data_IF_900233356410
#
_entry.id   IF_900233356410
#
_cell.length_a   1.000
_cell.length_b   1.000
_cell.length_c   1.000
_cell.angle_alpha   90.00
_cell.angle_beta   90.00
_cell.angle_gamma   90.00
#
_symmetry.space_group_name_H-M   'P 1'
#
loop_
_entity.id
_entity.type
_entity.pdbx_description
1 polymer ?
#
# COMPACT_ATOMS: atom_id res chain seq x y z
N UNK A 1 -13.50 -25.06 -4.19
CA UNK A 1 -12.88 -24.06 -5.06
C UNK A 1 -12.41 -22.79 -3.96
N UNK A 2 -11.71 -21.87 -4.11
CA UNK A 2 -12.11 -20.82 -3.56
C UNK A 2 -13.23 -19.82 -5.07
N UNK A 3 -13.74 -19.24 -5.10
CA UNK A 3 -14.53 -18.35 -6.00
C UNK A 3 -13.98 -16.88 -6.12
N UNK A 4 -12.92 -16.70 -5.15
CA UNK A 4 -12.37 -15.48 -5.47
C UNK A 4 -10.68 -15.97 -6.23
N UNK A 5 -10.01 -14.43 -6.69
CA UNK A 5 -8.54 -15.00 -7.28
C UNK A 5 -7.95 -14.97 -6.11
N UNK A 6 -7.97 -14.54 -5.04
CA UNK A 6 -6.78 -14.49 -3.85
C UNK A 6 -7.52 -15.16 -2.86
N UNK A 7 -7.14 -16.00 -2.12
CA UNK A 7 -7.93 -16.86 -1.14
C UNK A 7 -7.98 -15.93 0.16
N UNK A 8 -6.53 -15.81 0.45
CA UNK A 8 -6.13 -15.13 1.98
C UNK A 8 -5.24 -13.24 1.34
N UNK A 9 -6.14 -12.48 2.12
CA UNK A 9 -5.59 -11.34 1.39
C UNK A 9 -5.14 -10.86 2.92
N UNK A 10 -3.91 -9.85 2.77
CA UNK A 10 -3.59 -8.89 3.83
C UNK A 10 -3.13 -7.41 3.72
N UNK A 11 -4.42 -7.01 4.63
CA UNK A 11 -4.31 -5.53 4.97
C UNK A 11 -3.55 -5.28 6.21
N UNK A 12 -2.32 -4.23 5.41
CA UNK A 12 -1.46 -3.51 6.78
C UNK A 12 -1.89 -2.29 6.48
N UNK A 13 -1.99 -1.54 7.86
CA UNK A 13 -2.61 0.05 8.16
C UNK A 13 -3.83 0.27 8.15
N UNK A 14 -4.53 -1.53 8.96
CA UNK A 14 -5.96 -1.11 9.17
C UNK A 14 -6.54 -0.15 9.99
N UNK A 15 -5.98 0.41 10.82
CA UNK A 15 -6.55 1.36 11.49
C UNK A 15 -6.47 2.88 11.24
N UNK A 16 -5.67 2.98 10.26
CA UNK A 16 -5.43 4.20 9.21
C UNK A 16 -6.75 4.60 8.49
N UNK A 17 -7.03 6.10 8.04
CA UNK A 17 -7.79 6.42 7.46
C UNK A 17 -8.20 5.68 6.00
N UNK A 18 -7.15 5.56 5.55
CA UNK A 18 -7.21 4.71 3.54
C UNK A 18 -7.35 3.39 4.41
N UNK A 19 -6.82 2.26 4.82
CA UNK A 19 -6.94 1.12 6.01
C UNK A 19 -8.45 0.94 6.02
N UNK A 20 -8.92 1.41 6.88
CA UNK A 20 -10.36 1.20 7.51
C UNK A 20 -11.22 1.59 6.38
N UNK A 21 -11.43 2.35 5.34
CA UNK A 21 -12.10 2.37 3.93
C UNK A 21 -12.11 1.18 3.21
N UNK A 22 -10.82 0.35 3.13
CA UNK A 22 -10.73 -0.79 2.41
C UNK A 22 -10.97 -1.96 3.15
N UNK A 23 -11.45 -2.49 4.61
CA UNK A 23 -11.74 -3.70 5.32
C UNK A 23 -12.95 -4.14 4.84
N UNK A 24 -13.78 -2.89 4.52
CA UNK A 24 -14.94 -3.78 4.03
C UNK A 24 -15.15 -4.47 2.52
N UNK A 25 -14.56 -3.47 1.88
CA UNK A 25 -14.20 -3.80 0.05
C UNK A 25 -13.44 -5.33 -0.18
N UNK A 26 -12.48 -5.26 0.87
CA UNK A 26 -11.60 -6.53 0.76
C UNK A 26 -12.43 -7.45 1.19
N UNK A 27 -13.14 -7.65 2.64
CA UNK A 27 -13.58 -9.01 3.20
C UNK A 27 -14.54 -9.39 2.32
N UNK A 28 -15.36 -9.00 1.12
CA UNK A 28 -16.24 -9.31 0.16
C UNK A 28 -15.45 -9.72 -0.84
N UNK A 29 -13.92 -9.69 -0.83
CA UNK A 29 -13.32 -10.82 -1.83
C UNK A 29 -12.31 -11.41 -1.74
N UNK A 30 -12.55 -12.16 -0.48
CA UNK A 30 -11.67 -13.23 -0.18
C UNK A 30 -12.69 -13.88 0.88
N UNK A 31 -11.70 -15.45 0.88
CA UNK A 31 -11.88 -16.15 2.28
C UNK A 31 -11.58 -15.75 3.38
N UNK A 32 -10.57 -15.57 3.41
CA UNK A 32 -9.67 -14.61 5.08
C UNK A 32 -9.28 -13.17 4.35
N UNK A 33 -9.47 -12.35 5.62
CA UNK A 33 -9.07 -10.56 5.52
C UNK A 33 -8.39 -11.13 7.08
N UNK A 34 -6.50 -11.45 6.79
CA UNK A 34 -5.70 -10.55 7.27
C UNK A 34 -5.54 -9.38 7.78
N UNK A 35 -5.94 -8.47 8.97
CA UNK A 35 -5.61 -7.27 8.96
C UNK A 35 -4.92 -6.90 10.00
N UNK A 36 -3.79 -5.73 9.60
CA UNK A 36 -2.70 -5.66 10.64
C UNK A 36 -2.21 -3.85 11.07
N UNK A 37 -2.21 -3.27 12.09
CA UNK A 37 -1.43 -2.36 12.76
C UNK A 37 -0.78 -2.47 13.28
N UNK A 38 0.11 -1.45 14.22
CA UNK A 38 0.79 -1.12 14.96
C UNK A 38 -0.09 -0.70 15.98
N UNK A 39 -1.18 -0.28 16.35
CA UNK A 39 -2.52 -0.08 17.27
C UNK A 39 -3.21 -1.16 17.19
N UNK A 40 -3.87 -0.79 17.89
CA UNK A 40 -4.67 -2.27 18.44
C UNK A 40 -6.58 -2.07 17.37
N UNK A 41 -6.77 -3.12 16.95
CA UNK A 41 -7.91 -3.47 16.12
C UNK A 41 -8.63 -4.34 16.18
N UNK A 42 -10.19 -4.03 16.09
CA UNK A 42 -11.19 -4.73 16.26
C UNK A 42 -11.84 -5.10 15.18
N UNK A 43 -12.11 -6.25 15.70
CA UNK A 43 -12.44 -7.18 14.44
C UNK A 43 -14.46 -6.70 13.39
N UNK A 44 -15.09 -6.50 12.65
CA UNK A 44 -15.64 -5.77 11.97
C UNK A 44 -16.63 -6.72 11.19
N UNK A 45 -15.84 -7.86 10.73
CA UNK A 45 -16.59 -8.67 9.62
C UNK A 45 -16.01 -10.17 10.16
N UNK A 46 -17.18 -11.29 9.62
CA UNK A 46 -16.51 -12.69 10.05
C UNK A 46 -15.61 -13.29 9.55
N UNK A 47 -15.11 -12.57 8.48
CA UNK A 47 -13.22 -13.30 7.96
C UNK A 47 -12.04 -12.98 8.00
N UNK A 48 -12.41 -11.48 8.94
CA UNK A 48 -11.21 -11.01 9.51
C UNK A 48 -10.51 -11.52 10.91
N UNK A 49 -9.14 -11.65 10.31
CA UNK A 49 -7.93 -12.32 11.36
C UNK A 49 -6.96 -11.12 11.38
N UNK A 50 -7.34 -10.83 12.70
CA UNK A 50 -5.98 -9.55 13.51
C UNK A 50 -4.96 -10.27 14.01
N UNK A 51 -4.02 -9.18 13.35
CA UNK A 51 -2.44 -10.00 13.58
C UNK A 51 -1.67 -8.36 13.86
N UNK A 52 -1.41 -7.74 15.16
CA UNK A 52 -0.47 -6.57 15.30
C UNK A 52 0.80 -6.97 15.03
N UNK A 53 1.25 -6.13 14.48
CA UNK A 53 2.62 -6.26 14.00
C UNK A 53 3.15 -4.44 13.88
N UNK A 54 4.21 -4.31 13.61
CA UNK A 54 5.13 -3.21 13.37
C UNK A 54 5.98 -3.58 12.29
N UNK A 55 5.79 -3.00 11.61
CA UNK A 55 6.50 -2.68 9.97
C UNK A 55 8.23 -2.90 10.41
N UNK A 56 8.47 -2.39 10.99
CA UNK A 56 9.84 -2.30 11.43
C UNK A 56 10.76 -3.65 12.32
N UNK A 57 9.84 -4.63 12.57
CA UNK A 57 10.27 -5.83 12.86
C UNK A 57 9.86 -7.03 11.66
N UNK A 58 11.32 -7.43 11.25
CA UNK A 58 11.20 -8.08 10.10
C UNK A 58 11.06 -9.67 10.50
N UNK A 59 10.95 -10.03 11.73
CA UNK A 59 10.35 -11.33 11.95
C UNK A 59 8.42 -11.09 12.64
N UNK A 60 8.15 -10.01 13.43
CA UNK A 60 6.78 -9.92 12.75
C UNK A 60 6.25 -10.08 11.38
N UNK A 61 6.46 -9.27 10.62
CA UNK A 61 5.99 -9.17 8.93
C UNK A 61 6.72 -10.50 8.14
N UNK A 62 7.46 -11.23 8.99
CA UNK A 62 7.46 -12.74 8.23
C UNK A 62 6.56 -13.42 8.57
N UNK A 63 6.06 -13.53 9.74
CA UNK A 63 4.50 -13.75 10.86
C UNK A 63 3.40 -13.78 9.79
N UNK A 64 3.44 -12.43 9.78
CA UNK A 64 2.19 -11.39 9.47
C UNK A 64 1.95 -12.34 7.57
N UNK A 65 3.10 -12.13 6.94
CA UNK A 65 2.68 -12.61 5.17
C UNK A 65 2.59 -14.12 5.22
N UNK A 66 2.98 -14.82 6.23
CA UNK A 66 2.75 -16.40 5.92
C UNK A 66 1.11 -16.57 5.45
N UNK A 67 1.19 -17.85 4.77
CA UNK A 67 -0.19 -18.28 4.16
C UNK A 67 -1.41 -17.12 3.17
N UNK A 68 -0.28 -15.72 3.13
CA UNK A 68 -0.97 -14.98 2.10
C UNK A 68 -0.90 -14.53 0.39
N UNK A 69 -2.24 -14.38 -0.21
CA UNK A 69 -2.20 -14.88 -1.19
C UNK A 69 -1.47 -13.17 -2.02
N UNK A 70 -2.11 -12.41 -1.75
CA UNK A 70 -2.17 -10.85 -1.78
C UNK A 70 -2.01 -9.51 -1.17
N UNK A 71 -1.34 -8.33 -0.68
CA UNK A 71 -1.39 -8.00 0.27
C UNK A 71 -1.56 -6.58 -0.29
N UNK A 72 -2.24 -5.84 0.52
CA UNK A 72 -2.62 -4.62 0.16
C UNK A 72 -2.25 -3.54 1.21
N UNK A 73 -1.07 -2.62 1.36
CA UNK A 73 -0.24 -2.12 2.18
C UNK A 73 -0.63 -0.66 1.94
N UNK A 74 -1.10 -0.24 3.14
CA UNK A 74 -1.86 1.27 3.44
C UNK A 74 -1.31 1.81 4.92
N UNK A 75 -0.17 0.74 5.13
CA UNK A 75 0.85 1.07 6.31
C UNK A 75 1.78 2.17 6.39
N UNK A 76 2.55 3.00 7.24
CA UNK A 76 3.73 3.55 7.33
C UNK A 76 3.33 5.12 7.42
N UNK A 77 4.43 5.88 7.78
CA UNK A 77 4.42 7.42 8.12
C UNK A 77 3.52 7.61 6.62
N UNK A 78 2.42 8.44 6.61
CA UNK A 78 1.44 9.19 5.79
C UNK A 78 1.42 10.25 5.81
N UNK A 79 2.71 11.45 6.36
CA UNK A 79 2.51 12.25 6.29
C UNK A 79 4.24 12.70 5.95
N UNK A 80 4.68 13.66 5.86
CA UNK A 80 5.72 14.33 6.26
C UNK A 80 6.12 14.11 8.06
N UNK A 81 7.28 13.72 7.88
CA UNK A 81 7.59 13.50 9.97
C UNK A 81 9.22 13.44 10.03
N UNK A 82 9.49 12.99 11.31
CA UNK A 82 10.93 12.80 11.67
C UNK A 82 11.67 11.85 10.47
N UNK A 83 13.15 11.70 10.10
CA UNK A 83 13.74 11.04 9.50
C UNK A 83 13.46 9.94 10.17
N UNK A 84 13.59 9.55 11.98
CA UNK A 84 13.86 8.14 12.29
C UNK A 84 11.95 7.53 12.45
N UNK A 85 11.02 8.42 12.18
CA UNK A 85 9.80 7.35 11.98
C UNK A 85 9.55 6.98 10.33
N UNK A 86 10.04 8.36 9.44
CA UNK A 86 10.50 7.49 8.05
C UNK A 86 11.01 6.43 7.56
N UNK A 87 11.96 6.60 8.45
CA UNK A 87 12.83 5.74 8.11
C UNK A 87 12.64 3.88 8.49
N UNK A 88 12.05 4.03 10.18
CA UNK A 88 11.92 2.83 10.72
C UNK A 88 10.14 2.04 9.65
N UNK A 89 9.50 3.22 9.06
CA UNK A 89 7.43 2.95 8.91
C UNK A 89 8.08 2.51 7.41
N UNK A 90 8.76 3.57 6.82
CA UNK A 90 8.65 3.85 5.55
C UNK A 90 9.84 2.89 4.54
N UNK A 91 11.12 2.79 5.24
CA UNK A 91 11.85 2.15 4.79
C UNK A 91 12.56 0.92 4.75
N UNK A 92 12.57 0.68 5.82
CA UNK A 92 12.88 -0.37 6.75
C UNK A 92 11.79 -1.25 6.78
N UNK A 93 10.18 -0.58 6.97
CA UNK A 93 9.05 -1.43 7.07
C UNK A 93 9.10 -2.05 5.38
N UNK A 94 8.96 -1.84 5.06
CA UNK A 94 8.74 -1.55 3.24
C UNK A 94 9.91 -2.69 3.01
N UNK A 95 11.09 -2.54 3.13
CA UNK A 95 12.09 -3.67 2.74
C UNK A 95 11.91 -5.00 3.56
N UNK A 96 11.01 -5.21 4.96
CA UNK A 96 10.91 -6.21 5.52
C UNK A 96 9.67 -6.74 5.10
N UNK A 97 8.53 -5.97 4.19
CA UNK A 97 6.85 -6.40 3.53
C UNK A 97 7.85 -7.37 2.42
N UNK A 98 8.07 -6.36 1.73
CA UNK A 98 8.75 -7.19 0.26
C UNK A 98 9.37 -8.32 0.68
N UNK A 99 10.14 -8.57 1.55
CA UNK A 99 11.01 -9.69 1.95
C UNK A 99 10.33 -10.54 2.65
N UNK A 100 9.24 -9.91 3.43
CA UNK A 100 8.61 -11.60 4.21
C UNK A 100 7.59 -11.85 3.00
N UNK A 101 6.80 -11.49 2.19
CA UNK A 101 6.37 -11.66 1.46
C UNK A 101 7.25 -12.62 -0.18
N UNK A 102 7.83 -12.10 -0.57
CA UNK A 102 9.01 -13.12 -0.97
C UNK A 102 9.36 -14.42 -0.63
N UNK A 103 9.64 -14.36 0.71
CA UNK A 103 9.75 -15.54 1.45
C UNK A 103 8.31 -16.66 1.37
N UNK A 104 7.30 -15.70 1.73
CA UNK A 104 6.18 -16.13 1.82
C UNK A 104 5.09 -16.98 0.65
N UNK A 105 5.96 -16.76 -0.31
CA UNK A 105 5.41 -17.13 -1.86
C UNK A 105 4.09 -15.85 -1.87
N UNK A 106 4.36 -14.92 -1.26
CA UNK A 106 2.82 -13.86 -1.69
C UNK A 106 2.93 -13.42 -3.70
N UNK A 107 1.73 -13.59 -3.65
CA UNK A 107 2.06 -13.67 -5.31
C UNK A 107 2.15 -11.81 -5.32
N UNK A 108 1.20 -10.82 -4.97
CA UNK A 108 0.45 -9.76 -5.27
C UNK A 108 1.10 -8.71 -4.41
N UNK A 109 1.54 -7.62 -4.37
CA UNK A 109 1.47 -6.53 -3.49
C UNK A 109 0.98 -5.17 -4.17
N UNK A 110 -0.26 -4.57 -3.35
CA UNK A 110 -0.48 -3.45 -3.87
C UNK A 110 -0.15 -2.32 -2.83
N UNK A 111 0.55 -1.10 -3.10
CA UNK A 111 0.67 -0.32 -2.14
C UNK A 111 0.48 1.23 -2.08
N UNK A 112 0.35 1.62 -1.33
CA UNK A 112 0.09 3.24 -1.44
C UNK A 112 1.40 4.39 -1.56
N UNK A 113 2.26 4.56 -2.53
CA UNK A 113 2.94 5.52 -3.42
C UNK A 113 2.39 6.95 -3.22
N UNK A 114 2.68 7.57 -3.39
CA UNK A 114 2.28 8.83 -3.41
C UNK A 114 2.58 10.07 -4.68
N UNK A 115 2.64 10.93 -4.71
CA UNK A 115 2.68 12.27 -5.73
C UNK A 115 3.45 13.05 -4.96
N UNK A 116 3.78 12.82 -3.85
CA UNK A 116 5.37 13.40 -3.04
C UNK A 116 6.47 13.40 -4.34
N UNK A 117 6.54 12.14 -4.62
CA UNK A 117 7.52 11.28 -5.58
C UNK A 117 7.89 12.23 -6.77
N UNK A 118 7.22 12.65 -7.01
CA UNK A 118 7.37 13.98 -8.21
C UNK A 118 7.12 15.60 -7.85
N UNK A 119 6.91 15.66 -6.51
CA UNK A 119 6.27 16.62 -5.63
C UNK A 119 7.13 18.82 -6.44
N UNK A 120 8.40 18.17 -6.37
CA UNK A 120 9.32 19.49 -6.61
C UNK A 120 9.15 19.91 -8.40
N UNK A 121 8.44 19.10 -8.95
CA UNK A 121 7.60 19.18 -10.61
C UNK A 121 6.94 20.76 -10.72
N UNK A 122 7.40 21.51 -10.91
CA UNK A 122 6.54 22.62 -11.46
C UNK A 122 4.62 22.48 -11.95
N UNK A 123 3.75 22.80 -11.04
CA UNK A 123 2.65 23.14 -11.17
C UNK A 123 1.90 22.84 -12.80
N UNK A 124 3.00 24.04 -13.66
CA UNK A 124 2.32 24.08 -15.10
C UNK A 124 3.23 23.25 -15.89
N UNK A 125 3.75 22.24 -14.93
CA UNK A 125 4.42 20.72 -16.34
C UNK A 125 3.21 20.18 -16.27
N UNK A 126 2.73 19.19 -17.16
CA UNK A 126 2.37 18.32 -17.73
C UNK A 126 3.57 17.37 -17.81
N UNK A 127 3.04 15.99 -16.73
CA UNK A 127 4.03 15.09 -16.21
C UNK A 127 3.44 13.73 -16.14
N UNK A 128 4.02 12.26 -16.63
CA UNK A 128 3.21 11.15 -16.44
C UNK A 128 4.14 10.08 -15.51
N UNK A 129 3.90 9.11 -15.66
CA UNK A 129 4.26 7.87 -14.75
C UNK A 129 6.07 7.43 -15.06
N UNK A 130 6.17 8.68 -16.41
CA UNK A 130 7.87 8.54 -16.91
C UNK A 130 9.05 9.09 -15.95
N UNK A 131 8.57 10.38 -15.75
CA UNK A 131 9.69 11.31 -15.14
C UNK A 131 10.64 10.73 -13.88
N UNK A 132 11.21 11.38 -13.85
CA UNK A 132 12.64 11.06 -13.21
C UNK A 132 11.95 11.41 -11.55
N UNK A 133 11.52 10.70 -10.61
CA UNK A 133 11.69 11.03 -9.21
C UNK A 133 12.59 12.22 -8.52
N UNK A 134 11.07 13.28 -8.23
CA UNK A 134 12.33 14.66 -7.84
C UNK A 134 11.22 14.51 -6.74
N UNK A 135 11.20 13.82 -5.32
CA UNK A 135 10.75 14.04 -4.26
C UNK A 135 10.95 15.59 -3.34
N UNK A 136 9.90 15.72 -2.87
CA UNK A 136 9.76 17.31 -2.25
C UNK A 136 9.97 17.25 -0.76
N UNK A 137 9.92 16.13 -0.40
CA UNK A 137 9.89 15.89 1.38
C UNK A 137 10.84 14.51 1.59
N UNK A 138 11.10 13.98 2.69
CA UNK A 138 11.59 12.72 3.66
C UNK A 138 10.92 11.73 3.24
N UNK A 139 9.48 11.89 3.60
CA UNK A 139 8.15 11.50 2.81
C UNK A 139 7.97 10.55 1.28
N UNK A 140 8.19 11.47 0.51
CA UNK A 140 8.52 11.43 -0.76
C UNK A 140 9.66 10.94 -1.12
N UNK A 141 10.83 11.07 -0.11
CA UNK A 141 12.12 10.03 -0.73
C UNK A 141 12.19 8.94 -0.45
N UNK A 142 10.90 8.31 0.73
CA UNK A 142 10.54 7.16 0.95
C UNK A 142 9.42 6.59 0.42
N UNK A 143 8.84 7.41 -0.68
CA UNK A 143 8.23 6.49 -1.58
C UNK A 143 8.88 6.53 -2.70
N UNK A 144 10.06 6.97 -2.91
CA UNK A 144 10.46 6.38 -4.50
C UNK A 144 11.49 5.27 -3.82
N UNK A 145 12.06 5.28 -2.88
CA UNK A 145 12.39 3.79 -2.16
C UNK A 145 11.62 2.79 -2.54
N UNK A 146 10.51 3.10 -2.19
CA UNK A 146 9.45 1.97 -2.31
C UNK A 146 9.40 1.38 -3.53
N UNK A 147 9.03 2.70 -4.44
CA UNK A 147 8.70 2.30 -5.61
C UNK A 147 10.00 1.41 -6.44
N UNK A 148 11.50 2.11 -6.19
CA UNK A 148 12.60 1.54 -6.73
C UNK A 148 12.65 0.01 -6.49
N UNK A 149 12.27 -0.33 -4.74
CA UNK A 149 12.24 -1.33 -4.06
C UNK A 149 11.11 -2.36 -4.82
N UNK A 150 10.13 -1.66 -5.24
CA UNK A 150 8.57 -2.75 -6.04
C UNK A 150 9.71 -3.36 -7.50
N UNK A 151 10.23 -2.32 -8.29
CA UNK A 151 10.73 -2.51 -9.89
C UNK A 151 11.93 -3.89 -9.09
N UNK A 152 13.07 -3.38 -8.38
CA UNK A 152 13.21 -4.66 -7.89
C UNK A 152 12.91 -5.78 -7.84
N UNK A 153 12.22 -5.99 -6.60
CA UNK A 153 11.62 -7.68 -6.21
C UNK A 153 10.20 -8.06 -7.75
N UNK A 154 10.23 -6.89 -8.65
CA UNK A 154 9.95 -7.75 -9.79
C UNK A 154 10.71 -7.56 -10.51
N UNK A 155 12.00 -7.45 -11.29
CA UNK A 155 12.68 -7.88 -11.92
C UNK A 155 13.42 -9.33 -11.61
N UNK A 156 13.76 -9.43 -9.88
CA UNK A 156 14.57 -10.56 -9.38
C UNK A 156 13.51 -11.20 -9.06
N UNK A 157 12.61 -11.29 -8.59
CA UNK A 157 11.62 -12.24 -8.02
C UNK A 157 10.42 -12.61 -8.54
N UNK A 158 10.01 -11.74 -9.90
CA UNK A 158 8.70 -11.95 -10.41
C UNK A 158 7.20 -11.96 -9.09
N UNK A 159 7.91 -10.98 -7.90
CA UNK A 159 6.73 -10.75 -7.32
C UNK A 159 6.29 -9.25 -7.82
N UNK A 160 4.83 -9.82 -8.00
CA UNK A 160 3.73 -9.04 -8.71
C UNK A 160 3.29 -7.90 -7.72
N UNK A 161 3.64 -6.65 -8.01
CA UNK A 161 3.80 -5.22 -7.79
C UNK A 161 2.59 -3.94 -8.41
N UNK A 162 1.99 -3.20 -7.24
CA UNK A 162 1.45 -2.27 -8.69
C UNK A 162 1.60 -0.83 -6.87
N UNK A 163 2.14 0.11 -7.34
CA UNK A 163 2.30 1.28 -7.01
C UNK A 163 1.43 2.48 -6.97
N UNK A 164 0.51 2.57 -6.24
CA UNK A 164 -0.61 3.57 -6.17
C UNK A 164 -0.33 5.18 -5.79
N UNK A 165 0.26 5.67 -6.69
CA UNK A 165 0.80 7.66 -6.51
C UNK A 165 -0.81 7.79 -6.01
N UNK A 166 -0.84 8.34 -4.80
CA UNK A 166 -2.25 8.58 -4.11
C UNK A 166 -1.98 10.28 -3.77
N UNK A 167 -3.12 11.16 -4.07
CA UNK A 167 -2.99 12.45 -3.73
C UNK A 167 -3.67 12.67 -2.51
N UNK A 168 -4.88 13.33 -2.51
CA UNK A 168 -5.48 14.10 -1.58
C UNK A 168 -6.71 12.92 -1.50
N UNK A 169 -6.57 11.89 -1.05
CA UNK A 169 -7.82 10.79 -0.72
C UNK A 169 -8.40 11.00 0.69
N UNK A 170 -9.64 11.76 0.23
CA UNK A 170 -10.59 12.35 1.96
C UNK A 170 -12.17 11.76 1.08
N UNK A 171 -12.94 12.00 2.64
CA UNK A 171 -14.32 11.81 2.08
C UNK A 171 -14.46 12.83 1.25
N UNK A 172 -14.57 14.30 1.43
CA UNK A 172 -14.80 15.25 0.90
C UNK A 172 -13.76 16.38 0.35
N UNK A 173 -13.64 17.14 -0.92
CA UNK A 173 -12.31 18.07 -0.51
C UNK A 173 -12.72 19.02 -0.15
N UNK A 174 -11.64 19.62 0.40
CA UNK A 174 -11.74 20.70 1.85
C UNK A 174 -11.17 21.72 0.92
N UNK A 175 -10.48 22.36 -0.03
CA UNK A 175 -9.97 23.35 -0.41
C UNK A 175 -10.33 23.44 -2.65
N UNK A 176 -10.33 24.29 -2.89
CA UNK A 176 -10.18 24.52 -4.49
C UNK A 176 -8.64 23.50 -4.91
N UNK A 177 -7.96 24.02 -4.56
CA UNK A 177 -6.80 22.82 -4.60
C UNK A 177 -7.18 21.24 -4.92
N UNK A 178 -7.76 21.13 -3.62
CA UNK A 178 -7.92 19.21 -3.79
C UNK A 178 -9.22 19.09 -4.83
N UNK A 179 -10.02 20.27 -5.35
CA UNK A 179 -10.56 19.30 -6.67
C UNK A 179 -9.86 19.26 -8.04
N UNK A 180 -8.73 19.29 -8.22
CA UNK A 180 -7.89 18.89 -9.39
C UNK A 180 -6.99 17.58 -8.56
N UNK A 181 -7.29 17.16 -7.46
CA UNK A 181 -6.10 16.08 -6.74
C UNK A 181 -6.96 15.06 -6.00
N UNK A 182 -8.41 15.09 -5.82
CA UNK A 182 -8.98 14.42 -4.90
C UNK A 182 -9.27 12.97 -5.57
N UNK A 183 -9.23 12.48 -4.66
CA UNK A 183 -9.77 10.32 -4.81
C UNK A 183 -10.21 10.49 -3.80
N UNK A 184 -11.80 10.01 -4.31
CA UNK A 184 -12.78 10.12 -3.31
C UNK A 184 -12.47 8.40 -2.70
N UNK A 185 -13.13 8.22 -1.46
CA UNK A 185 -13.12 6.84 -0.84
C UNK A 185 -13.45 5.42 -1.58
N UNK A 186 -14.89 5.41 -2.46
CA UNK A 186 -15.12 5.01 -3.16
C UNK A 186 -14.29 4.58 -4.97
N UNK A 187 -13.78 5.95 -5.24
CA UNK A 187 -12.85 5.64 -6.26
C UNK A 187 -11.71 4.90 -6.03
N UNK A 188 -11.00 5.17 -4.54
CA UNK A 188 -9.94 4.61 -3.75
C UNK A 188 -10.17 3.02 -4.11
N UNK A 189 -11.56 2.79 -3.70
CA UNK A 189 -11.56 1.12 -3.27
C UNK A 189 -11.77 0.20 -4.34
N UNK A 190 -12.45 1.43 -5.40
CA UNK A 190 -12.45 0.80 -6.87
C UNK A 190 -11.08 0.31 -7.27
N UNK A 191 -10.44 1.64 -7.38
CA UNK A 191 -8.78 1.37 -7.63
C UNK A 191 -8.12 0.38 -7.41
N UNK A 192 -7.75 -0.30 -6.07
CA UNK A 192 -7.77 -1.13 -4.89
C UNK A 192 -8.25 -2.73 -5.90
N UNK A 193 -9.26 -2.34 -5.79
CA UNK A 193 -10.03 -4.09 -7.08
C UNK A 193 -9.57 -4.14 -7.99
N UNK A 194 -9.44 -3.04 -8.55
CA UNK A 194 -8.64 -3.58 -10.29
C UNK A 194 -7.58 -3.68 -10.03
N UNK A 195 -6.57 -2.98 -9.65
CA UNK A 195 -5.04 -3.62 -9.28
C UNK A 195 -5.02 -4.54 -8.72
N UNK A 196 -5.99 -5.28 -8.34
CA UNK A 196 -5.95 -6.85 -7.45
C UNK A 196 -6.27 -7.53 -9.17
N UNK A 197 -7.04 -7.03 -9.62
CA UNK A 197 -7.70 -7.60 -11.57
C UNK A 197 -6.82 -7.75 -12.28
N UNK A 198 -5.67 -6.75 -11.99
CA UNK A 198 -4.58 -5.83 -13.18
C UNK A 198 -3.82 -7.39 -13.63
N UNK A 199 -3.37 -7.57 -15.08
CA UNK A 199 -2.73 -8.15 -15.77
C UNK A 199 -1.79 -8.03 -16.20
N UNK A 200 -0.47 -8.34 -15.23
CA UNK A 200 0.93 -7.26 -15.47
C UNK A 200 1.50 -7.44 -16.67
N UNK A 201 0.70 -8.82 -17.38
CA UNK A 201 1.61 -8.95 -18.94
C UNK A 201 1.32 -7.73 -19.84
N UNK A 202 0.70 -6.74 -19.78
CA UNK A 202 0.42 -5.54 -19.96
C UNK A 202 0.86 -4.01 -20.06
N UNK A 203 1.52 -4.47 -18.71
CA UNK A 203 2.40 -3.14 -18.37
C UNK A 203 3.70 -2.78 -18.85
#
# INVERSE_FOLDING_TARGET
MSKFKYKNILLTGAAGALGEQLRETLSQKCDLLRISDKTNLDKKFDNEEIQQADLSSAEAIFKLTKDIDCVVHMGGQSIEGSWDNVLNSNIIGMYNLYEGCRKNNVKRVIWASSVHTVGFYPRAEVIDNRVMPRPDSNYGLSKVFGESLAQYYWDKYKLETVSIRIYSCVAEPKDHRMLSTWLSYNDLRSLVISCMNLSLIHI
#
